data_IF_679240670402
#
_entry.id   IF_679240670402
#
_cell.length_a   1.000
_cell.length_b   1.000
_cell.length_c   1.000
_cell.angle_alpha   90.00
_cell.angle_beta   90.00
_cell.angle_gamma   90.00
#
_symmetry.space_group_name_H-M   'P 1'
#
loop_
_entity.id
_entity.type
_entity.pdbx_description
1 polymer ?
#
# COMPACT_ATOMS: atom_id res chain seq x y z
N UNK A 1 39.63 33.67 43.86
CA UNK A 1 39.39 33.97 45.39
C UNK A 1 38.19 32.52 46.10
N UNK A 2 38.36 31.37 46.23
CA UNK A 2 38.00 30.32 46.83
C UNK A 2 37.19 29.26 45.36
N UNK A 3 37.23 28.24 45.31
CA UNK A 3 37.03 26.63 45.21
C UNK A 3 36.68 25.98 46.45
N UNK A 4 36.16 25.26 46.24
CA UNK A 4 34.97 24.11 46.41
C UNK A 4 34.02 23.09 47.11
N UNK A 5 33.10 22.62 47.44
CA UNK A 5 32.98 21.74 48.40
C UNK A 5 33.21 19.71 47.54
N UNK A 6 33.80 18.90 47.48
CA UNK A 6 34.11 17.84 46.88
C UNK A 6 33.29 17.21 47.43
N UNK A 7 33.29 15.76 47.30
CA UNK A 7 32.72 14.33 47.27
C UNK A 7 32.57 13.49 45.62
N UNK A 8 33.85 13.03 45.62
CA UNK A 8 34.14 11.53 45.49
C UNK A 8 33.56 10.53 45.37
N UNK A 9 33.96 9.72 43.81
CA UNK A 9 34.39 8.10 43.81
C UNK A 9 32.71 7.59 43.42
N UNK A 10 32.90 6.94 41.88
CA UNK A 10 32.81 5.28 42.12
C UNK A 10 31.98 4.77 40.84
N UNK A 11 32.64 3.63 40.24
CA UNK A 11 32.03 2.46 39.56
C UNK A 11 31.58 2.40 38.42
N UNK A 12 32.73 2.14 37.92
CA UNK A 12 32.55 1.25 36.40
C UNK A 12 32.01 0.25 36.27
N UNK A 13 31.07 0.40 35.42
CA UNK A 13 29.44 -1.03 35.23
C UNK A 13 29.66 -0.84 33.80
N UNK A 14 30.64 -1.95 33.08
CA UNK A 14 29.75 -2.58 31.85
C UNK A 14 28.64 -3.15 31.80
N UNK A 15 28.00 -3.27 31.18
CA UNK A 15 27.15 -4.37 30.94
C UNK A 15 25.78 -3.73 30.22
N UNK A 16 26.01 -4.36 28.58
CA UNK A 16 24.83 -5.25 27.95
C UNK A 16 23.84 -4.04 27.84
N UNK A 17 23.87 -3.97 25.70
CA UNK A 17 23.34 -4.50 25.26
C UNK A 17 22.07 -5.26 24.74
N UNK A 18 21.42 -4.37 24.55
CA UNK A 18 19.84 -4.50 23.30
C UNK A 18 19.59 -3.16 22.79
N UNK A 19 19.96 -3.41 21.46
CA UNK A 19 20.22 -4.02 20.69
C UNK A 19 18.65 -3.69 20.23
N UNK A 20 18.04 -2.66 20.04
CA UNK A 20 17.02 -1.32 18.86
C UNK A 20 17.35 -2.30 17.84
N UNK A 21 17.18 -3.62 17.14
CA UNK A 21 17.50 -3.66 16.00
C UNK A 21 16.16 -2.90 14.80
N UNK A 22 16.52 -2.26 14.56
CA UNK A 22 15.61 -1.61 13.48
C UNK A 22 15.11 -3.08 12.61
N UNK A 23 13.94 -3.46 12.72
CA UNK A 23 13.29 -4.54 12.52
C UNK A 23 13.04 -3.84 11.10
N UNK A 24 14.13 -3.66 10.31
CA UNK A 24 13.14 -3.63 8.86
C UNK A 24 11.93 -3.64 8.32
N UNK A 25 11.38 -2.79 7.64
CA UNK A 25 9.84 -3.32 7.30
C UNK A 25 9.58 -4.50 6.67
N UNK A 26 9.21 -5.50 7.22
CA UNK A 26 9.30 -6.83 6.76
C UNK A 26 8.67 -6.87 5.10
N UNK A 27 8.25 -6.15 4.84
CA UNK A 27 7.60 -5.92 3.44
C UNK A 27 8.37 -4.29 2.81
N UNK A 28 8.33 -4.36 1.80
CA UNK A 28 8.95 -3.32 0.74
C UNK A 28 7.63 -3.33 -0.23
N UNK A 29 7.25 -1.90 0.10
CA UNK A 29 5.97 -1.52 -0.90
C UNK A 29 6.95 -0.44 -1.43
N UNK A 30 6.73 -0.82 -3.11
CA UNK A 30 6.81 -0.36 -4.47
C UNK A 30 5.87 -0.51 -5.68
N UNK A 31 6.36 -0.01 -6.98
CA UNK A 31 5.49 -0.10 -8.16
C UNK A 31 5.31 -1.44 -8.54
N UNK A 32 4.75 -1.78 -9.42
CA UNK A 32 4.37 -3.13 -9.81
C UNK A 32 5.47 -3.21 -10.73
N UNK A 33 6.49 -4.42 -11.40
CA UNK A 33 6.90 -4.73 -12.27
C UNK A 33 6.88 -6.00 -12.92
N UNK A 34 7.76 -6.05 -14.35
CA UNK A 34 7.14 -6.93 -14.99
C UNK A 34 7.47 -8.31 -14.30
N UNK A 35 8.77 -8.52 -13.60
CA UNK A 35 9.13 -9.78 -12.57
C UNK A 35 7.84 -10.33 -11.88
N UNK A 36 6.91 -9.72 -11.47
CA UNK A 36 5.84 -10.04 -10.32
C UNK A 36 5.10 -11.12 -10.54
N UNK A 37 4.91 -11.09 -12.05
CA UNK A 37 4.49 -12.25 -12.80
C UNK A 37 4.53 -13.57 -11.77
N UNK A 38 6.13 -13.98 -11.93
CA UNK A 38 6.52 -14.88 -11.08
C UNK A 38 6.52 -15.24 -9.50
N UNK A 39 6.56 -13.63 -8.82
CA UNK A 39 6.64 -13.27 -7.10
C UNK A 39 4.90 -13.80 -6.83
N UNK A 40 4.60 -14.08 -7.82
CA UNK A 40 2.60 -14.81 -7.54
C UNK A 40 1.75 -13.44 -7.37
N UNK A 41 1.56 -12.67 -8.34
CA UNK A 41 0.52 -11.50 -8.40
C UNK A 41 -0.36 -11.84 -8.94
N UNK A 42 -0.55 -12.89 -9.89
CA UNK A 42 -2.23 -13.28 -9.87
C UNK A 42 -2.75 -14.13 -9.12
N UNK A 43 -1.98 -15.06 -8.05
CA UNK A 43 -2.18 -15.93 -7.35
C UNK A 43 -2.90 -14.71 -6.35
N UNK A 44 -2.42 -13.33 -6.00
CA UNK A 44 -2.46 -12.42 -4.93
C UNK A 44 -4.13 -11.88 -5.18
N UNK A 45 -3.97 -11.57 -6.81
CA UNK A 45 -5.41 -11.23 -6.47
C UNK A 45 -6.47 -12.05 -7.07
N UNK A 46 -6.41 -13.33 -7.29
CA UNK A 46 -7.32 -14.26 -6.97
C UNK A 46 -7.90 -14.64 -5.83
N UNK A 47 -7.59 -13.92 -4.66
CA UNK A 47 -7.68 -13.51 -3.29
C UNK A 47 -8.85 -12.53 -3.33
N UNK A 48 -8.96 -11.50 -3.99
CA UNK A 48 -9.66 -10.62 -3.98
C UNK A 48 -10.96 -11.26 -5.17
N UNK A 49 -10.64 -11.38 -6.06
CA UNK A 49 -11.86 -12.05 -6.75
C UNK A 49 -11.33 -13.01 -7.77
N UNK A 50 -12.32 -13.94 -8.47
CA UNK A 50 -12.01 -15.17 -8.81
C UNK A 50 -11.01 -14.40 -10.36
N UNK A 51 -10.19 -15.07 -10.75
CA UNK A 51 -9.29 -14.27 -11.78
C UNK A 51 -8.57 -15.75 -12.33
N UNK A 52 -8.75 -15.43 -13.77
CA UNK A 52 -8.08 -17.09 -14.27
C UNK A 52 -6.55 -16.55 -14.39
N UNK A 53 -5.62 -17.83 -14.39
CA UNK A 53 -3.86 -17.07 -14.15
C UNK A 53 -4.35 -16.59 -15.81
N UNK A 54 -3.25 -15.56 -16.11
CA UNK A 54 -2.56 -14.72 -16.96
C UNK A 54 -1.71 -15.33 -18.03
N UNK A 55 -1.75 -15.32 -18.96
CA UNK A 55 -0.30 -15.81 -19.88
C UNK A 55 0.63 -15.12 -19.40
N UNK A 56 2.10 -15.15 -20.00
CA UNK A 56 3.33 -14.13 -19.88
C UNK A 56 2.90 -13.12 -20.77
N UNK A 57 2.81 -13.65 -21.99
CA UNK A 57 2.38 -12.85 -22.83
C UNK A 57 1.18 -11.38 -22.39
N UNK A 58 -0.10 -11.95 -21.80
CA UNK A 58 -1.12 -11.54 -21.24
C UNK A 58 -0.67 -10.21 -20.92
N UNK A 59 -0.11 -10.94 -19.50
CA UNK A 59 0.29 -9.55 -18.38
C UNK A 59 1.44 -9.00 -19.19
N UNK A 60 2.24 -8.75 -19.49
CA UNK A 60 3.08 -8.02 -20.81
C UNK A 60 2.49 -6.94 -20.72
N UNK A 61 1.94 -7.26 -21.58
CA UNK A 61 0.53 -6.60 -22.90
C UNK A 61 -0.18 -5.52 -22.02
N UNK A 62 -0.94 -5.80 -20.85
CA UNK A 62 -1.93 -5.42 -19.80
C UNK A 62 -1.02 -4.16 -19.01
N UNK A 63 0.41 -4.97 -18.81
CA UNK A 63 1.36 -3.80 -17.66
C UNK A 63 1.53 -2.66 -19.40
N UNK A 64 1.91 -3.00 -19.75
CA UNK A 64 2.32 -1.68 -20.85
C UNK A 64 1.16 -0.62 -21.31
N UNK A 65 0.20 -1.01 -21.27
CA UNK A 65 -1.42 -0.28 -21.45
C UNK A 65 -1.47 0.09 -20.05
N UNK A 66 -1.16 -0.51 -19.30
CA UNK A 66 -1.55 0.61 -17.38
C UNK A 66 -0.20 1.69 -17.44
N UNK A 67 1.11 0.84 -17.77
CA UNK A 67 2.05 1.76 -17.70
C UNK A 67 2.14 2.97 -19.01
N UNK A 68 1.97 3.28 -19.86
CA UNK A 68 1.24 4.43 -20.81
C UNK A 68 0.31 5.25 -20.50
N UNK A 69 -0.24 5.23 -19.09
CA UNK A 69 -1.22 6.19 -18.05
C UNK A 69 -0.49 7.09 -17.62
N UNK A 70 1.04 6.32 -17.12
CA UNK A 70 1.83 6.94 -16.27
C UNK A 70 1.61 7.75 -15.15
N UNK A 71 1.14 8.27 -14.81
CA UNK A 71 1.38 8.98 -12.86
C UNK A 71 -0.76 9.12 -13.23
N UNK A 72 -1.06 8.77 -14.03
CA UNK A 72 -2.43 9.05 -14.16
C UNK A 72 -3.42 7.37 -13.47
N UNK A 73 -2.31 5.78 -13.51
CA UNK A 73 -2.52 4.78 -12.85
C UNK A 73 -1.45 4.21 -12.34
N UNK A 74 -1.39 4.32 -11.11
CA UNK A 74 -0.37 3.82 -10.05
C UNK A 74 -0.87 2.40 -9.18
N UNK A 75 0.04 1.31 -9.80
CA UNK A 75 -0.03 -0.18 -9.25
C UNK A 75 1.02 -0.26 -8.18
N UNK A 76 0.77 -0.31 -6.83
CA UNK A 76 1.30 -0.82 -5.71
C UNK A 76 1.31 -2.22 -5.65
N UNK A 77 2.36 -3.03 -4.83
CA UNK A 77 2.84 -4.37 -4.71
C UNK A 77 3.59 -4.39 -3.38
N UNK A 78 3.29 -4.98 -2.36
CA UNK A 78 4.12 -5.07 -1.36
C UNK A 78 4.43 -6.52 -1.65
N UNK A 79 6.13 -6.87 -1.33
CA UNK A 79 7.14 -7.53 -1.51
C UNK A 79 7.72 -8.02 0.00
N UNK A 80 7.32 -9.01 0.11
CA UNK A 80 8.28 -9.79 1.58
C UNK A 80 9.18 -9.52 1.39
N UNK A 81 10.33 -9.41 2.41
CA UNK A 81 11.82 -9.20 1.76
C UNK A 81 12.63 -10.87 2.23
N UNK A 82 11.83 -11.29 3.21
CA UNK A 82 12.17 -12.78 3.57
C UNK A 82 12.27 -14.08 2.20
N UNK A 83 10.91 -13.77 1.37
CA UNK A 83 10.50 -14.88 0.94
C UNK A 83 10.74 -14.24 -1.28
N UNK A 84 10.53 -12.97 -1.19
CA UNK A 84 10.49 -12.70 -2.26
C UNK A 84 9.08 -12.70 -3.33
N UNK A 85 8.38 -13.22 -2.16
CA UNK A 85 6.81 -12.94 -2.65
C UNK A 85 6.07 -11.75 -2.42
N UNK A 86 5.05 -11.56 -3.09
CA UNK A 86 4.13 -10.42 -3.08
C UNK A 86 3.05 -10.95 -2.04
N UNK A 87 2.92 -9.94 -0.90
CA UNK A 87 1.84 -10.00 -0.08
C UNK A 87 0.98 -9.11 -0.04
N UNK A 88 1.01 -8.37 -0.89
CA UNK A 88 -0.54 -7.20 -1.13
C UNK A 88 -0.29 -6.16 -2.66
N UNK A 89 -1.07 -5.80 -3.06
CA UNK A 89 -1.43 -4.89 -4.21
C UNK A 89 -2.66 -4.34 -3.94
N UNK A 90 -2.69 -2.80 -4.63
CA UNK A 90 -3.49 -2.50 -4.68
C UNK A 90 -3.15 -1.43 -5.50
N UNK A 91 -4.43 -0.10 -6.49
CA UNK A 91 -3.90 0.04 -7.48
C UNK A 91 -4.75 1.96 -6.96
N UNK A 92 -4.53 2.58 -7.90
CA UNK A 92 -4.77 4.20 -7.92
C UNK A 92 -5.05 4.59 -9.48
N UNK A 93 -6.62 4.91 -9.62
CA UNK A 93 -6.75 5.07 -11.16
C UNK A 93 -7.19 6.98 -11.18
N UNK A 94 -6.39 7.81 -11.40
CA UNK A 94 -6.79 9.05 -11.45
C UNK A 94 -7.27 9.56 -12.82
N UNK A 95 -9.11 10.19 -12.16
CA UNK A 95 -9.41 10.36 -13.39
C UNK A 95 -9.73 11.77 -13.43
N UNK A 96 -9.95 12.30 -14.53
CA UNK A 96 -9.83 13.84 -14.90
C UNK A 96 -11.42 14.07 -15.04
N UNK A 97 -11.63 15.16 -14.61
CA UNK A 97 -13.24 15.40 -14.73
C UNK A 97 -13.43 17.08 -14.93
N UNK A 98 -14.89 17.92 -15.58
CA UNK A 98 -14.96 19.22 -16.03
C UNK A 98 -15.46 19.97 -14.56
N UNK A 99 -15.90 19.00 -14.01
CA UNK A 99 -16.77 19.61 -12.54
C UNK A 99 -15.60 19.70 -11.24
N UNK A 100 -15.86 20.97 -10.65
CA UNK A 100 -14.89 20.95 -9.84
C UNK A 100 -13.57 21.68 -10.46
N UNK A 101 -14.10 22.82 -11.57
CA UNK A 101 -12.98 23.24 -12.16
C UNK A 101 -11.73 22.55 -13.13
N UNK A 102 -12.29 21.33 -13.48
CA UNK A 102 -11.67 20.69 -14.04
C UNK A 102 -10.61 19.31 -13.46
N UNK A 103 -11.22 19.38 -12.00
CA UNK A 103 -10.51 18.75 -11.03
C UNK A 103 -10.60 17.43 -11.23
N UNK A 104 -9.31 16.57 -10.51
CA UNK A 104 -9.25 15.35 -10.16
C UNK A 104 -9.87 14.48 -9.35
N UNK A 105 -9.99 13.04 -9.52
CA UNK A 105 -10.48 11.68 -8.73
C UNK A 105 -9.30 11.02 -8.66
N UNK A 106 -9.33 10.58 -7.70
CA UNK A 106 -8.59 9.14 -7.40
C UNK A 106 -9.56 8.12 -7.00
N UNK A 107 -9.32 6.66 -7.64
CA UNK A 107 -9.96 5.85 -7.89
C UNK A 107 -9.10 4.83 -7.26
N UNK A 108 -9.08 4.17 -5.99
CA UNK A 108 -8.64 3.27 -5.42
C UNK A 108 -9.40 1.84 -5.74
N UNK A 109 -8.83 0.86 -5.94
CA UNK A 109 -9.03 0.39 -6.89
C UNK A 109 -7.85 -1.39 -6.15
N UNK A 110 -8.70 -2.42 -6.65
CA UNK A 110 -7.72 -4.23 -6.68
C UNK A 110 -7.17 -4.28 -5.11
N UNK A 111 -7.72 -3.58 -3.98
CA UNK A 111 -6.66 -4.19 -2.83
C UNK A 111 -6.71 -4.75 -2.23
N UNK A 112 -5.85 -5.92 -2.13
CA UNK A 112 -5.67 -7.27 -1.82
C UNK A 112 -4.10 -7.62 -0.53
N UNK A 113 -4.60 -7.88 0.03
CA UNK A 113 -3.53 -8.49 0.99
C UNK A 113 -4.02 -9.92 1.39
N UNK A 114 -2.37 -10.47 1.32
CA UNK A 114 -2.35 -12.22 0.93
C UNK A 114 -2.68 -12.91 2.60
N UNK A 115 -3.79 -13.43 2.75
CA UNK A 115 -4.47 -14.02 3.98
C UNK A 115 -3.25 -14.33 5.29
N UNK A 116 -2.05 -14.77 4.80
CA UNK A 116 -1.18 -14.95 5.58
C UNK A 116 -0.19 -13.68 6.14
N UNK A 117 -0.44 -12.57 5.47
CA UNK A 117 -0.24 -11.53 5.85
C UNK A 117 -1.17 -10.34 6.28
N UNK A 118 -1.96 -10.99 6.77
CA UNK A 118 -3.17 -9.92 7.00
C UNK A 118 -3.02 -9.49 8.89
N UNK A 119 -3.46 -8.52 8.96
CA UNK A 119 -3.69 -8.42 10.80
C UNK A 119 -2.43 -7.70 10.94
N UNK A 120 -1.24 -7.55 10.18
CA UNK A 120 0.12 -6.76 10.32
C UNK A 120 0.25 -5.27 9.96
N UNK A 121 -0.78 -4.32 9.19
CA UNK A 121 -0.79 -3.13 9.24
C UNK A 121 -0.64 -3.11 7.19
N UNK A 122 -0.27 -4.10 6.86
CA UNK A 122 0.43 -4.10 5.45
C UNK A 122 -1.02 -3.00 4.37
N UNK A 123 -2.10 -3.53 4.62
CA UNK A 123 -3.29 -3.22 4.16
C UNK A 123 -3.74 -1.64 4.15
N UNK A 124 -3.22 -1.02 5.49
CA UNK A 124 -3.54 0.58 5.19
C UNK A 124 -2.17 0.79 5.26
N UNK A 125 -0.73 0.60 4.86
CA UNK A 125 0.24 0.95 4.40
C UNK A 125 0.28 1.05 3.19
N UNK A 126 -0.27 0.04 2.36
CA UNK A 126 -0.49 -0.07 0.64
C UNK A 126 -1.60 1.28 0.44
N UNK A 127 -2.57 1.40 1.41
CA UNK A 127 -3.55 2.69 1.30
C UNK A 127 -3.57 3.88 0.93
N UNK A 128 -2.35 4.18 2.80
CA UNK A 128 -1.64 5.61 2.48
C UNK A 128 -1.09 6.12 1.51
N UNK A 129 -0.31 4.82 1.25
CA UNK A 129 0.75 5.44 -0.01
C UNK A 129 -0.20 5.80 -1.33
N UNK A 130 -0.99 4.91 -1.53
CA UNK A 130 -1.98 5.28 -2.82
C UNK A 130 -2.74 6.49 -2.83
N UNK A 131 -3.11 6.87 -1.73
CA UNK A 131 -3.85 8.57 -0.84
C UNK A 131 -2.82 9.19 -1.11
N UNK A 132 -1.71 9.43 -0.85
CA UNK A 132 -0.31 9.93 -0.68
C UNK A 132 -0.36 10.56 -2.40
N UNK A 133 -0.30 9.25 -3.00
CA UNK A 133 0.22 9.56 -4.67
C UNK A 133 -1.26 10.56 -4.88
N UNK A 134 -2.11 10.33 -5.05
CA UNK A 134 -3.72 10.98 -5.57
C UNK A 134 -3.58 11.95 -4.74
N UNK A 135 -3.13 12.40 -3.50
CA UNK A 135 -3.00 14.04 -3.05
C UNK A 135 -1.89 14.31 -3.68
N UNK A 136 -0.85 13.90 -3.83
CA UNK A 136 0.24 14.46 -4.78
C UNK A 136 0.11 14.82 -6.18
N UNK A 137 -0.84 14.14 -6.75
CA UNK A 137 -1.75 14.48 -8.39
C UNK A 137 -2.56 15.61 -8.18
N UNK A 138 -3.34 16.38 -7.10
CA UNK A 138 -4.39 17.13 -6.89
C UNK A 138 -5.72 16.93 -6.87
N UNK A 139 -5.47 15.04 -6.66
CA UNK A 139 -7.28 14.79 -6.56
C UNK A 139 -7.46 15.60 -5.69
N UNK A 140 -8.92 15.79 -5.55
CA UNK A 140 -9.47 17.01 -4.48
C UNK A 140 -10.20 15.74 -3.90
N UNK A 141 -10.42 14.25 -3.94
CA UNK A 141 -11.35 13.27 -3.11
C UNK A 141 -9.92 11.74 -3.68
N UNK A 142 -10.23 10.97 -2.89
CA UNK A 142 -10.45 9.22 -3.30
C UNK A 142 -11.59 8.99 -2.46
N UNK A 143 -11.93 8.06 -3.75
CA UNK A 143 -13.17 6.87 -3.58
C UNK A 143 -12.97 5.73 -3.66
N UNK A 144 -13.28 4.43 -3.32
CA UNK A 144 -13.35 3.44 -3.28
C UNK A 144 -14.91 2.81 -2.96
N UNK A 145 -14.99 1.66 -3.28
CA UNK A 145 -16.04 -0.14 -3.19
C UNK A 145 -15.25 -0.55 -2.25
N UNK A 146 -16.20 -1.00 -1.33
CA UNK A 146 -15.96 -2.14 -0.46
C UNK A 146 -17.45 -2.72 0.11
N UNK A 147 -17.29 -4.55 0.69
CA UNK A 147 -17.78 -5.27 1.56
C UNK A 147 -18.44 -3.91 3.02
N UNK A 148 -19.44 -4.22 3.48
CA UNK A 148 -20.10 -3.71 4.84
C UNK A 148 -19.16 -4.11 6.00
N UNK A 149 -18.58 -5.47 5.88
CA UNK A 149 -17.62 -6.14 6.70
C UNK A 149 -15.92 -4.96 7.00
N UNK A 150 -15.08 -4.84 5.82
CA UNK A 150 -14.24 -3.82 5.47
C UNK A 150 -14.78 -2.71 5.70
N UNK A 151 -16.17 -2.18 6.31
CA UNK A 151 -15.98 -0.06 6.38
C UNK A 151 -14.93 0.51 7.59
N UNK A 152 -14.83 -0.61 8.53
CA UNK A 152 -14.17 0.02 9.81
C UNK A 152 -12.73 -0.34 9.75
N UNK A 153 -12.11 -0.96 8.50
CA UNK A 153 -10.67 -1.07 8.52
C UNK A 153 -10.62 0.37 7.38
N UNK A 154 -11.48 0.84 6.24
CA UNK A 154 -11.33 2.00 5.17
C UNK A 154 -11.97 3.72 6.18
N UNK A 155 -12.07 3.22 7.45
CA UNK A 155 -12.67 4.20 8.11
C UNK A 155 -10.76 4.87 9.27
N UNK A 156 -10.17 3.47 9.67
CA UNK A 156 -9.14 3.74 10.15
C UNK A 156 -8.05 4.63 9.26
N UNK A 157 -8.40 4.57 7.69
CA UNK A 157 -7.59 4.98 6.59
C UNK A 157 -8.32 6.75 6.27
N UNK A 158 -9.16 6.96 7.13
CA UNK A 158 -10.04 8.16 6.80
C UNK A 158 -10.98 8.47 6.29
N UNK A 159 -11.31 7.33 5.74
CA UNK A 159 -12.31 7.25 4.75
C UNK A 159 -13.66 7.04 5.13
N UNK A 160 -15.00 7.87 4.65
CA UNK A 160 -16.11 7.64 5.74
C UNK A 160 -17.22 7.34 4.17
N UNK A 161 -18.47 7.18 4.52
CA UNK A 161 -19.10 6.36 3.89
C UNK A 161 -20.10 7.55 3.66
N UNK A 162 -20.11 7.58 1.82
CA UNK A 162 -21.08 9.04 1.24
C UNK A 162 -22.14 8.32 0.84
N UNK A 163 -22.43 7.16 -0.31
CA UNK A 163 -23.19 6.83 -1.05
C UNK A 163 -23.11 5.09 -1.63
N UNK A 164 -24.07 5.15 -2.35
CA UNK A 164 -24.00 3.08 -2.40
C UNK A 164 -23.32 3.01 -4.02
N UNK A 165 -22.82 1.67 -3.68
CA UNK A 165 -22.43 0.73 -5.02
C UNK A 165 -23.70 0.96 -5.96
N UNK A 166 -23.50 0.76 -7.36
CA UNK A 166 -24.05 0.28 -7.80
C UNK A 166 -23.31 -0.51 -9.17
N UNK A 167 -23.76 -2.10 -9.76
CA UNK A 167 -23.02 -2.63 -10.71
C UNK A 167 -23.79 -3.05 -11.43
N UNK A 168 -23.14 -3.30 -12.93
CA UNK A 168 -24.07 -4.10 -13.63
C UNK A 168 -23.28 -5.09 -15.00
N UNK A 169 -23.35 -6.66 -14.46
CA UNK A 169 -22.66 -7.15 -15.47
C UNK A 169 -22.76 -7.74 -16.62
N UNK A 170 -22.20 -8.39 -17.37
CA UNK A 170 -22.18 -8.16 -18.84
C UNK A 170 -21.76 -9.97 -19.26
#
# INVERSE_FOLDING_TARGET
MEQPHALAEGGAGAGAGAGVEAIGDAYIIRPLELADLSKGFCDLLAQLSPSPPLSEEAFHARFAELAALGADHLILVAEDAATGRLAGAGAMLVERKFIRRCGLVGHLEDVVVDAAARGRGLGERLVHRLVEHARGRGCYKVILNCTTELKGFYAKCGFVEKNVQMGLYF
#
